data_IF_377332712680
#
_entry.id   IF_377332712680
#
_cell.length_a   1.000
_cell.length_b   1.000
_cell.length_c   1.000
_cell.angle_alpha   90.00
_cell.angle_beta   90.00
_cell.angle_gamma   90.00
#
_symmetry.space_group_name_H-M   'P 1'
#
loop_
_entity.id
_entity.type
_entity.pdbx_description
1 polymer ?
#
# COMPACT_ATOMS: atom_id res chain seq x y z
N UNK A 1 6.14 20.25 50.85
CA UNK A 1 4.88 19.53 49.44
C UNK A 1 4.09 18.84 50.32
N UNK A 2 2.16 18.87 49.89
CA UNK A 2 1.60 18.16 50.84
C UNK A 2 1.25 16.87 50.24
N UNK A 3 1.14 15.69 51.03
CA UNK A 3 0.99 14.37 50.95
C UNK A 3 -0.13 14.53 49.65
N UNK A 4 -0.82 15.06 49.33
CA UNK A 4 -2.13 14.83 48.55
C UNK A 4 -1.46 14.81 46.96
N UNK A 5 -0.75 15.88 46.79
CA UNK A 5 0.15 16.44 45.64
C UNK A 5 1.28 15.32 45.19
N UNK A 6 1.58 14.47 46.31
CA UNK A 6 2.06 13.16 45.77
C UNK A 6 1.93 11.75 45.11
N UNK A 7 0.63 11.88 45.98
CA UNK A 7 -0.21 11.33 45.60
C UNK A 7 -0.81 11.13 44.35
N UNK A 8 -1.05 12.20 44.29
CA UNK A 8 -1.80 12.74 42.87
C UNK A 8 -0.86 12.46 41.92
N UNK A 9 0.59 12.90 41.63
CA UNK A 9 1.50 12.58 41.38
C UNK A 9 1.81 11.24 40.92
N UNK A 10 1.82 10.74 41.71
CA UNK A 10 1.87 9.17 41.51
C UNK A 10 0.84 8.44 40.90
N UNK A 11 -0.21 9.25 40.88
CA UNK A 11 -1.80 8.50 40.51
C UNK A 11 -1.67 9.04 38.61
N UNK A 12 -1.05 10.32 38.46
CA UNK A 12 -1.13 11.29 37.49
C UNK A 12 0.15 10.25 36.89
N UNK A 13 1.08 9.72 36.86
CA UNK A 13 2.14 8.65 36.35
C UNK A 13 1.69 7.55 36.11
N UNK A 14 0.95 6.78 37.06
CA UNK A 14 0.29 5.16 37.46
C UNK A 14 -0.72 5.71 36.10
N UNK A 15 -1.47 6.72 35.84
CA UNK A 15 -2.60 6.74 34.83
C UNK A 15 -1.69 7.00 33.38
N UNK A 16 -0.45 8.08 33.18
CA UNK A 16 0.16 7.75 31.83
C UNK A 16 1.14 6.70 31.77
N UNK A 17 1.49 5.50 32.86
CA UNK A 17 1.97 4.33 32.98
C UNK A 17 0.86 3.54 32.32
N UNK A 18 0.12 3.56 32.85
CA UNK A 18 -1.54 2.82 32.25
C UNK A 18 -1.93 2.65 30.89
N UNK A 19 -1.44 4.29 30.38
CA UNK A 19 -2.18 4.60 29.08
C UNK A 19 -0.59 3.95 27.92
N UNK A 20 0.71 3.69 28.72
CA UNK A 20 1.77 3.03 27.73
C UNK A 20 1.75 1.60 27.92
N UNK A 21 0.41 1.18 29.22
CA UNK A 21 0.84 -0.40 28.70
C UNK A 21 -0.93 -0.97 28.16
N UNK A 22 -2.11 -0.28 27.92
CA UNK A 22 -3.40 0.19 27.49
C UNK A 22 -3.64 1.02 26.01
N UNK A 23 -2.05 1.18 26.02
CA UNK A 23 -2.11 1.57 24.37
C UNK A 23 -0.88 0.53 23.94
N UNK A 24 -1.63 -0.59 24.07
CA UNK A 24 -0.81 -1.67 23.22
C UNK A 24 0.02 -0.69 21.77
N UNK A 25 1.44 -1.30 21.70
CA UNK A 25 1.62 -2.11 21.06
C UNK A 25 0.92 -2.54 19.91
N UNK A 26 -0.05 -1.90 19.25
CA UNK A 26 -1.17 -2.47 18.41
C UNK A 26 0.05 -3.13 17.19
N UNK A 27 0.07 -3.96 16.93
CA UNK A 27 0.45 -4.91 15.56
C UNK A 27 0.85 -4.35 14.71
N UNK A 28 -0.19 -2.88 14.60
CA UNK A 28 -0.69 -2.11 13.21
C UNK A 28 -0.23 -1.01 13.14
N UNK A 29 0.82 -0.61 13.82
CA UNK A 29 1.03 0.87 13.80
C UNK A 29 0.19 2.02 14.26
N UNK A 30 0.63 3.25 14.14
CA UNK A 30 -0.27 4.42 13.97
C UNK A 30 -1.33 4.72 13.19
N UNK A 31 -0.84 3.98 11.73
CA UNK A 31 -1.83 4.23 10.52
C UNK A 31 -3.00 3.12 10.61
N UNK A 32 -3.09 2.73 11.38
CA UNK A 32 -4.09 1.18 12.13
C UNK A 32 -5.29 2.16 12.62
N UNK A 33 -5.16 3.18 13.37
CA UNK A 33 -5.70 4.12 13.89
C UNK A 33 -6.81 5.15 13.23
N UNK A 34 -6.56 5.60 12.35
CA UNK A 34 -7.13 6.38 11.48
C UNK A 34 -8.75 6.23 11.24
N UNK A 35 -9.47 6.95 11.64
CA UNK A 35 -10.56 6.40 12.18
C UNK A 35 -11.82 6.79 10.46
N UNK A 36 -12.77 6.14 10.07
CA UNK A 36 -13.20 5.88 8.90
C UNK A 36 -13.83 7.07 8.03
N UNK A 37 -14.41 8.13 9.13
CA UNK A 37 -14.56 9.64 8.66
C UNK A 37 -13.90 10.07 7.99
N UNK A 38 -12.33 9.77 8.35
CA UNK A 38 -10.92 10.57 7.59
C UNK A 38 -10.73 9.93 6.60
N UNK A 39 -11.22 8.33 6.39
CA UNK A 39 -10.51 7.13 5.42
C UNK A 39 -10.82 7.48 4.03
N UNK A 40 -11.84 8.51 3.72
CA UNK A 40 -12.15 8.90 2.67
C UNK A 40 -11.08 9.24 2.14
N UNK A 41 -10.05 10.79 2.99
CA UNK A 41 -8.86 10.40 1.99
C UNK A 41 -7.73 9.36 2.54
N UNK A 42 -7.67 9.01 1.23
CA UNK A 42 -6.42 7.84 1.41
C UNK A 42 -4.94 8.43 1.82
N UNK A 43 -4.44 9.72 1.57
CA UNK A 43 -3.57 10.07 2.74
C UNK A 43 -3.43 10.00 3.04
N UNK A 44 -3.83 10.11 4.46
CA UNK A 44 -3.79 10.20 5.95
C UNK A 44 -2.90 8.83 5.68
N UNK A 45 -3.71 7.76 6.31
CA UNK A 45 -3.41 6.17 6.51
C UNK A 45 -2.05 6.23 5.08
N UNK A 46 -1.44 6.50 4.31
CA UNK A 46 -0.62 6.42 3.53
C UNK A 46 0.28 7.34 4.08
N UNK A 47 0.47 8.16 4.73
CA UNK A 47 1.19 9.08 5.28
C UNK A 47 1.81 8.71 6.76
N UNK A 48 0.95 7.75 7.59
CA UNK A 48 1.37 7.22 8.97
C UNK A 48 1.73 5.69 8.67
N UNK A 49 1.22 5.27 7.67
CA UNK A 49 2.15 3.73 6.98
C UNK A 49 3.77 3.97 6.89
N UNK A 50 3.85 5.38 6.06
CA UNK A 50 5.22 5.29 5.59
C UNK A 50 5.77 6.20 6.73
N UNK A 51 5.37 7.19 7.45
CA UNK A 51 5.97 7.35 8.73
C UNK A 51 6.36 6.19 9.34
N UNK A 52 5.74 5.19 9.38
CA UNK A 52 5.95 3.99 10.97
C UNK A 52 6.79 3.44 9.76
N UNK A 53 6.76 3.48 8.61
CA UNK A 53 8.05 2.32 8.15
C UNK A 53 9.72 3.55 8.19
N UNK A 54 9.48 4.53 7.82
CA UNK A 54 10.38 5.10 7.97
C UNK A 54 10.94 5.59 9.49
N UNK A 55 10.63 5.54 10.32
CA UNK A 55 10.73 5.86 11.32
C UNK A 55 11.60 5.66 12.26
N UNK A 56 12.36 3.88 12.11
CA UNK A 56 13.63 3.41 12.62
C UNK A 56 14.41 3.79 11.53
N UNK A 57 14.64 4.49 10.45
CA UNK A 57 15.66 4.92 9.44
C UNK A 57 15.95 6.31 9.83
N UNK A 58 14.89 7.17 9.79
CA UNK A 58 15.26 8.76 10.35
C UNK A 58 14.21 9.29 10.87
N UNK A 59 13.94 9.13 12.69
CA UNK A 59 12.85 9.92 13.21
C UNK A 59 12.68 11.17 12.84
N UNK A 60 13.26 12.05 12.33
CA UNK A 60 13.10 13.54 12.13
C UNK A 60 11.95 13.66 10.64
N UNK A 61 12.13 13.04 9.85
CA UNK A 61 11.42 12.52 8.49
C UNK A 61 10.27 12.03 9.00
N UNK A 62 10.30 10.78 9.66
CA UNK A 62 8.61 10.39 10.28
C UNK A 62 7.83 11.28 11.49
N UNK A 63 8.83 12.30 11.52
CA UNK A 63 8.00 13.29 12.72
C UNK A 63 6.90 14.25 11.57
N UNK A 64 7.90 14.68 10.37
CA UNK A 64 7.57 15.47 9.02
C UNK A 64 5.86 14.85 8.56
N UNK A 65 6.31 13.51 8.44
CA UNK A 65 4.93 13.04 7.83
C UNK A 65 3.88 12.61 8.72
N UNK A 66 4.13 12.49 10.48
CA UNK A 66 2.98 12.97 11.19
C UNK A 66 2.07 13.86 11.76
N UNK A 67 3.41 15.02 11.58
CA UNK A 67 2.71 16.81 11.65
C UNK A 67 1.89 17.23 10.32
N UNK A 68 2.31 16.43 9.04
CA UNK A 68 1.66 16.83 7.50
C UNK A 68 0.52 16.15 8.03
N UNK A 69 0.04 14.78 8.52
CA UNK A 69 -1.24 13.92 8.56
C UNK A 69 -1.95 14.58 9.56
N UNK A 70 -1.45 15.48 10.34
CA UNK A 70 -1.89 16.12 11.54
C UNK A 70 -2.59 17.11 10.86
N UNK A 71 -1.94 17.83 10.17
CA UNK A 71 -2.70 18.69 9.64
C UNK A 71 -3.57 18.81 8.28
N UNK A 72 -3.50 17.38 8.02
CA UNK A 72 -4.35 17.18 7.00
C UNK A 72 -5.85 16.47 7.44
N UNK A 73 -5.61 16.09 8.32
CA UNK A 73 -6.91 15.59 9.51
C UNK A 73 -7.65 17.07 10.00
N UNK A 74 -6.67 18.10 10.93
CA UNK A 74 -6.94 19.43 10.72
C UNK A 74 -7.64 19.91 10.35
N UNK A 75 -7.13 20.24 9.01
CA UNK A 75 -8.46 20.45 7.68
C UNK A 75 -9.40 19.74 7.32
N UNK A 76 -9.45 18.83 7.24
CA UNK A 76 -10.87 17.81 7.07
C UNK A 76 -11.60 18.17 7.96
N UNK A 77 -11.38 17.76 8.79
CA UNK A 77 -12.58 17.76 10.35
C UNK A 77 -12.18 18.60 11.49
N UNK A 78 -12.01 20.09 11.49
CA UNK A 78 -11.57 21.43 12.36
C UNK A 78 -12.03 21.02 13.92
N UNK A 79 -13.35 20.85 13.57
CA UNK A 79 -14.19 20.62 14.74
C UNK A 79 -14.20 19.31 15.56
N UNK A 80 -13.55 18.30 14.57
CA UNK A 80 -13.90 16.67 15.69
C UNK A 80 -15.07 16.39 15.89
N UNK A 81 -15.94 16.77 14.14
CA UNK A 81 -16.90 15.70 15.34
C UNK A 81 -17.37 14.53 14.14
N UNK A 82 -16.32 14.06 13.65
CA UNK A 82 -16.36 12.44 13.09
C UNK A 82 -16.16 11.28 14.47
N UNK A 83 -16.85 10.63 14.21
CA UNK A 83 -16.89 9.70 15.26
C UNK A 83 -15.32 8.67 15.74
N UNK A 84 -14.52 9.38 16.56
CA UNK A 84 -13.26 9.12 16.86
C UNK A 84 -12.12 10.20 16.72
N UNK A 85 -12.08 11.33 15.86
CA UNK A 85 -11.64 11.84 14.91
C UNK A 85 -11.13 12.35 16.01
N UNK A 86 -11.81 13.10 17.08
CA UNK A 86 -10.64 13.33 18.27
C UNK A 86 -9.96 13.19 18.97
N UNK A 87 -9.74 11.38 19.04
CA UNK A 87 -9.15 10.60 19.90
C UNK A 87 -8.27 10.40 19.06
N UNK A 88 -8.45 10.44 17.40
CA UNK A 88 -7.31 10.24 16.52
C UNK A 88 -5.77 11.23 16.71
N UNK A 89 -6.64 12.12 16.66
CA UNK A 89 -5.72 13.82 16.57
C UNK A 89 -5.00 13.82 17.63
N UNK A 90 -5.39 13.80 19.01
CA UNK A 90 -4.68 13.81 20.45
C UNK A 90 -4.12 12.81 20.41
N UNK A 91 -3.92 11.55 20.09
CA UNK A 91 -2.88 10.46 19.64
C UNK A 91 -1.54 10.61 19.34
N UNK A 92 -2.30 11.24 17.89
CA UNK A 92 -1.45 11.22 16.97
C UNK A 92 -0.18 12.92 17.59
N UNK A 93 -1.10 13.76 18.29
CA UNK A 93 -0.36 15.09 18.65
C UNK A 93 0.13 14.54 19.89
N UNK A 94 -0.03 13.48 20.56
CA UNK A 94 1.03 12.54 21.55
C UNK A 94 2.19 12.34 20.97
N UNK A 95 2.36 11.25 20.22
CA UNK A 95 3.19 10.78 19.23
C UNK A 95 4.36 12.34 18.35
N UNK A 96 3.57 13.00 17.88
CA UNK A 96 4.54 14.33 17.41
C UNK A 96 5.38 14.79 18.61
N UNK A 97 4.52 15.30 19.57
CA UNK A 97 5.50 15.93 21.24
C UNK A 97 6.20 14.93 21.25
N UNK A 98 6.24 13.20 21.37
CA UNK A 98 7.22 12.60 21.98
C UNK A 98 8.39 12.40 20.87
N UNK A 99 8.24 12.73 19.36
CA UNK A 99 9.61 12.61 18.51
C UNK A 99 9.88 14.04 18.89
N UNK A 100 9.16 15.09 19.05
CA UNK A 100 9.95 16.50 19.42
C UNK A 100 10.97 16.59 20.65
N UNK A 101 10.06 15.34 21.67
CA UNK A 101 10.76 15.43 22.56
C UNK A 101 11.88 14.79 23.16
N UNK A 102 12.67 13.88 21.74
CA UNK A 102 13.72 13.04 21.51
C UNK A 102 14.41 13.97 20.25
N UNK A 103 14.25 15.12 20.09
CA UNK A 103 14.84 16.34 19.26
C UNK A 103 15.94 17.02 19.99
N UNK A 104 17.14 17.08 19.70
CA UNK A 104 18.65 17.83 20.08
C UNK A 104 17.45 19.08 20.22
N UNK A 105 17.17 19.70 20.66
CA UNK A 105 16.28 21.39 20.71
C UNK A 105 16.92 22.53 19.93
N UNK A 106 15.89 22.31 18.82
CA UNK A 106 16.05 23.57 17.68
C UNK A 106 13.97 23.56 17.33
N UNK A 107 13.81 25.29 16.95
CA UNK A 107 12.70 25.51 16.52
C UNK A 107 12.47 24.80 15.11
N UNK A 108 10.69 24.30 15.00
CA UNK A 108 10.40 23.84 13.52
C UNK A 108 10.76 24.68 12.87
N UNK A 109 11.35 24.42 11.98
CA UNK A 109 11.60 25.32 10.55
C UNK A 109 11.00 24.77 9.41
N UNK A 110 10.25 25.50 8.49
CA UNK A 110 9.50 24.50 7.42
C UNK A 110 10.45 24.21 6.12
N UNK A 111 11.92 25.10 6.22
CA UNK A 111 12.61 25.18 5.42
C UNK A 111 13.82 23.86 5.71
N UNK A 112 13.61 24.12 6.89
CA UNK A 112 14.65 22.82 7.49
C UNK A 112 13.59 21.34 7.20
N UNK A 113 12.72 21.41 7.25
CA UNK A 113 11.15 20.19 7.01
C UNK A 113 11.65 19.65 5.56
N UNK A 114 12.33 20.56 5.16
CA UNK A 114 11.79 20.44 3.33
C UNK A 114 12.98 20.15 2.99
N UNK A 115 14.43 20.61 3.37
CA UNK A 115 15.73 20.15 2.92
C UNK A 115 15.69 18.71 3.29
N UNK A 116 15.41 17.92 4.74
CA UNK A 116 15.56 17.09 5.26
C UNK A 116 14.74 16.22 4.51
N UNK A 117 13.79 16.47 4.11
CA UNK A 117 12.82 15.04 3.17
C UNK A 117 13.09 14.96 1.93
N UNK A 118 14.51 16.10 1.11
CA UNK A 118 14.45 16.20 0.02
C UNK A 118 16.05 15.58 -0.09
N UNK A 119 16.71 15.45 1.21
CA UNK A 119 17.99 14.54 1.30
C UNK A 119 17.70 12.76 1.68
N UNK A 120 16.43 13.07 2.49
CA UNK A 120 15.87 11.29 2.96
C UNK A 120 15.28 11.11 1.45
N UNK A 121 14.61 11.57 0.90
CA UNK A 121 13.88 11.07 -0.50
C UNK A 121 15.25 10.37 -1.47
N UNK A 122 16.15 11.34 -2.00
CA UNK A 122 17.66 10.52 -2.24
C UNK A 122 18.19 9.70 -1.83
N UNK A 123 18.62 9.49 -0.77
CA UNK A 123 19.68 8.59 0.21
C UNK A 123 17.91 6.74 0.10
N UNK A 124 17.22 7.48 0.43
CA UNK A 124 15.83 6.39 0.90
C UNK A 124 15.75 5.24 -1.05
N UNK A 125 15.93 6.23 -2.08
CA UNK A 125 15.63 5.53 -3.32
C UNK A 125 17.64 4.59 -3.95
N UNK A 126 18.13 5.75 -3.37
CA UNK A 126 19.65 5.27 -3.47
C UNK A 126 19.27 3.41 -2.58
N UNK A 127 19.62 3.62 -1.53
CA UNK A 127 19.33 2.62 -0.10
C UNK A 127 18.36 1.20 -0.81
N UNK A 128 17.53 1.46 -1.73
CA UNK A 128 16.64 0.62 -1.47
C UNK A 128 16.46 -0.02 -3.12
N UNK A 129 17.92 0.79 -4.37
CA UNK A 129 18.25 0.75 -5.17
C UNK A 129 16.75 0.45 -6.03
N UNK A 130 15.91 1.52 -6.28
CA UNK A 130 14.48 1.34 -6.49
C UNK A 130 15.08 1.13 -8.30
N UNK A 131 15.28 1.43 -9.00
CA UNK A 131 15.77 1.31 -10.78
C UNK A 131 16.26 -0.60 -10.67
N UNK A 132 17.03 -0.82 -9.69
CA UNK A 132 17.23 -2.11 -9.81
C UNK A 132 16.19 -3.02 -9.97
N UNK A 133 15.64 -2.85 -8.44
CA UNK A 133 14.39 -3.81 -8.05
C UNK A 133 13.16 -3.48 -8.58
N UNK A 134 13.37 -2.48 -9.87
CA UNK A 134 12.85 -2.28 -11.03
C UNK A 134 12.60 -3.62 -12.38
N UNK A 135 14.14 -3.46 -12.35
CA UNK A 135 15.09 -4.60 -13.55
C UNK A 135 14.39 -6.23 -13.17
N UNK A 136 14.96 -5.90 -12.09
CA UNK A 136 15.02 -7.76 -11.57
C UNK A 136 13.16 -8.02 -11.36
N UNK A 137 12.67 -7.26 -11.10
CA UNK A 137 11.05 -7.74 -11.17
C UNK A 137 10.45 -7.56 -12.67
N UNK A 138 10.69 -7.09 -13.56
CA UNK A 138 10.66 -6.87 -15.31
C UNK A 138 11.28 -8.15 -15.66
N UNK A 139 12.63 -8.48 -15.31
CA UNK A 139 13.30 -10.07 -15.49
C UNK A 139 12.36 -11.51 -15.52
N UNK A 140 11.80 -11.28 -14.29
CA UNK A 140 11.55 -12.35 -13.67
C UNK A 140 9.52 -12.63 -14.40
N UNK A 141 9.13 -11.19 -14.50
CA UNK A 141 8.02 -11.33 -15.44
C UNK A 141 8.19 -11.86 -16.85
N UNK A 142 9.08 -11.61 -17.41
CA UNK A 142 9.88 -12.31 -18.86
C UNK A 142 10.43 -13.42 -18.46
N UNK A 143 10.83 -14.14 -17.96
CA UNK A 143 11.35 -15.13 -17.72
C UNK A 143 9.86 -16.36 -17.31
N UNK A 144 8.92 -15.60 -17.44
CA UNK A 144 7.50 -16.76 -17.53
C UNK A 144 7.11 -17.33 -16.72
N UNK A 145 5.87 -17.77 -16.80
CA UNK A 145 5.07 -18.50 -16.27
C UNK A 145 5.39 -20.04 -15.10
N UNK A 146 6.09 -20.72 -16.07
CA UNK A 146 6.94 -22.01 -16.24
C UNK A 146 7.99 -22.44 -14.96
N UNK A 147 8.66 -21.21 -14.64
CA UNK A 147 9.21 -21.07 -13.54
C UNK A 147 8.68 -21.18 -12.20
N UNK A 148 9.45 -21.74 -11.02
CA UNK A 148 9.34 -22.39 -10.12
C UNK A 148 9.55 -21.12 -9.24
N UNK A 149 9.44 -19.77 -9.45
CA UNK A 149 9.98 -18.49 -9.47
C UNK A 149 9.05 -17.20 -8.61
N UNK A 150 7.80 -17.89 -9.22
CA UNK A 150 6.28 -17.03 -8.55
C UNK A 150 6.53 -16.59 -7.22
N UNK A 151 6.86 -17.54 -6.25
CA UNK A 151 6.50 -16.77 -5.05
C UNK A 151 8.17 -15.67 -4.89
N UNK A 152 9.09 -15.70 -5.50
CA UNK A 152 10.38 -14.80 -5.91
C UNK A 152 9.89 -13.62 -6.32
N UNK A 153 9.16 -13.29 -7.32
CA UNK A 153 8.17 -12.27 -7.99
C UNK A 153 7.72 -11.49 -7.34
N UNK A 154 6.37 -12.54 -6.41
CA UNK A 154 5.48 -11.87 -5.48
C UNK A 154 5.97 -11.13 -4.48
N UNK A 155 7.03 -11.63 -4.23
CA UNK A 155 8.11 -10.91 -2.58
C UNK A 155 9.03 -9.65 -3.42
N UNK A 156 9.34 -9.78 -4.35
CA UNK A 156 9.92 -8.70 -5.08
C UNK A 156 9.09 -7.07 -5.73
N UNK A 157 7.55 -7.55 -6.15
CA UNK A 157 6.16 -7.13 -6.74
C UNK A 157 5.90 -6.27 -5.42
N UNK A 158 5.76 -6.90 -3.87
CA UNK A 158 4.99 -6.63 -2.97
C UNK A 158 6.47 -5.92 -2.24
N UNK A 159 7.31 -5.66 -2.47
CA UNK A 159 8.66 -5.15 -1.88
C UNK A 159 8.62 -3.45 -2.69
N UNK A 160 8.74 -3.57 -4.01
CA UNK A 160 8.57 -2.75 -5.22
C UNK A 160 7.53 -1.79 -4.63
N UNK A 161 6.44 -1.86 -4.22
CA UNK A 161 4.85 -1.58 -4.17
C UNK A 161 5.13 -1.14 -3.49
N UNK A 162 5.82 -1.55 -2.19
CA UNK A 162 6.24 -0.88 -0.45
C UNK A 162 6.67 0.13 -0.61
N UNK A 163 8.37 0.15 -1.35
CA UNK A 163 9.57 1.12 -1.15
C UNK A 163 8.64 2.33 -2.70
N UNK A 164 8.39 2.29 -3.56
CA UNK A 164 7.39 3.13 -4.68
C UNK A 164 6.41 3.59 -3.50
N UNK A 165 5.58 3.09 -2.84
CA UNK A 165 4.21 3.62 -1.89
C UNK A 165 4.62 4.38 -1.06
N UNK A 166 6.28 4.32 -0.76
CA UNK A 166 6.49 5.23 0.50
C UNK A 166 7.62 6.60 -0.31
N UNK A 167 8.14 6.25 -1.31
CA UNK A 167 8.61 7.13 -2.51
C UNK A 167 7.28 8.09 -2.80
N UNK A 168 6.19 8.00 -3.10
CA UNK A 168 5.02 8.64 -3.73
C UNK A 168 4.33 9.70 -2.83
N UNK A 169 4.50 9.12 -0.96
CA UNK A 169 4.24 9.54 0.30
C UNK A 169 5.00 11.01 0.59
N UNK A 170 6.43 10.71 0.66
CA UNK A 170 7.67 11.43 0.58
C UNK A 170 7.34 12.94 -0.84
N UNK A 171 7.09 12.38 -1.82
CA UNK A 171 7.32 13.77 -2.90
C UNK A 171 6.07 14.56 -2.57
N UNK A 172 5.33 13.50 -2.38
CA UNK A 172 3.66 14.59 -2.30
C UNK A 172 3.45 15.34 -1.03
N UNK A 173 3.96 14.40 0.40
CA UNK A 173 4.72 15.53 0.89
C UNK A 173 4.98 16.69 1.04
N UNK A 174 6.45 16.70 0.57
CA UNK A 174 7.58 17.64 0.06
C UNK A 174 6.90 18.50 -0.94
N UNK A 175 5.85 18.31 -1.84
CA UNK A 175 5.26 19.54 -3.16
C UNK A 175 4.69 20.24 -2.12
N UNK A 176 3.72 19.33 -1.15
CA UNK A 176 2.90 20.48 -0.22
C UNK A 176 3.45 21.07 0.76
N UNK A 177 4.47 20.77 1.07
CA UNK A 177 5.28 21.89 2.16
C UNK A 177 5.98 23.03 1.50
N UNK A 178 6.37 22.89 0.08
CA UNK A 178 6.98 23.54 -0.50
C UNK A 178 6.00 24.82 -1.01
N UNK A 179 4.63 24.56 -1.20
CA UNK A 179 3.73 25.29 -1.57
C UNK A 179 3.44 26.55 -0.70
N UNK A 180 3.91 25.97 0.74
CA UNK A 180 3.94 26.54 2.26
C UNK A 180 4.91 27.83 2.11
N UNK A 181 6.21 27.51 0.99
CA UNK A 181 7.32 28.74 0.95
C UNK A 181 7.08 29.46 0.24
N UNK A 182 8.23 30.51 -0.23
CA UNK A 182 8.22 31.56 -0.80
C UNK A 182 8.41 30.70 -2.74
N UNK A 183 8.63 31.19 -3.63
CA UNK A 183 8.60 30.91 -4.89
C UNK A 183 10.72 30.66 -5.30
N UNK A 184 10.21 31.47 -4.85
CA UNK A 184 11.91 31.85 -4.67
C UNK A 184 12.68 30.87 -4.40
N UNK A 185 12.25 30.64 -3.11
CA UNK A 185 13.26 29.96 -1.93
C UNK A 185 12.21 28.22 -2.33
N UNK A 186 11.58 27.85 -2.70
CA UNK A 186 11.18 26.74 -3.52
C UNK A 186 11.64 25.98 -4.50
N UNK A 187 12.37 26.87 -5.73
CA UNK A 187 12.90 26.67 -6.15
C UNK A 187 14.34 25.81 -6.28
N UNK A 188 14.83 26.98 -5.13
CA UNK A 188 16.22 26.54 -4.96
C UNK A 188 16.15 25.31 -3.73
N UNK A 189 15.34 24.85 -3.18
CA UNK A 189 14.91 23.90 -2.41
C UNK A 189 14.67 22.44 -3.21
N UNK A 190 14.03 22.56 -4.08
CA UNK A 190 13.38 21.54 -5.01
C UNK A 190 14.05 21.65 -6.29
N UNK A 191 15.54 21.00 -6.66
CA UNK A 191 16.49 20.89 -7.97
C UNK A 191 15.70 20.12 -8.72
N UNK A 192 15.31 21.21 -9.87
CA UNK A 192 14.68 20.19 -11.20
C UNK A 192 14.70 18.55 -11.70
N UNK A 193 16.28 18.40 -11.10
CA UNK A 193 16.54 17.05 -11.03
C UNK A 193 15.36 16.16 -9.75
N UNK A 194 15.10 16.43 -8.72
CA UNK A 194 14.81 15.83 -8.27
C UNK A 194 13.08 15.87 -8.57
N UNK A 195 12.44 16.67 -8.80
CA UNK A 195 11.30 17.23 -9.74
C UNK A 195 11.24 15.70 -10.94
N UNK A 196 12.26 15.61 -11.80
CA UNK A 196 12.28 14.25 -12.76
C UNK A 196 12.30 13.36 -12.15
N UNK A 197 13.12 12.93 -11.16
CA UNK A 197 13.08 12.02 -10.24
C UNK A 197 12.15 11.18 -9.67
N UNK A 198 10.75 12.18 -8.95
CA UNK A 198 9.68 12.09 -8.44
C UNK A 198 8.91 11.88 -9.46
N UNK A 199 8.66 12.55 -10.83
CA UNK A 199 7.82 12.20 -12.16
C UNK A 199 8.04 10.56 -12.53
N UNK A 200 9.59 10.40 -12.58
CA UNK A 200 9.86 8.80 -12.69
C UNK A 200 9.16 8.05 -11.80
N UNK A 201 9.45 8.01 -10.75
CA UNK A 201 8.59 6.88 -9.75
C UNK A 201 7.31 6.81 -9.53
N UNK A 202 6.49 8.35 -9.73
CA UNK A 202 5.11 7.83 -9.70
C UNK A 202 5.04 7.57 -11.09
N UNK A 203 5.19 7.89 -12.42
CA UNK A 203 5.10 6.89 -13.64
C UNK A 203 5.09 5.25 -13.29
N UNK A 204 6.06 5.26 -12.24
CA UNK A 204 6.50 3.55 -12.20
C UNK A 204 5.72 2.72 -11.06
N UNK A 205 4.38 3.97 -10.52
CA UNK A 205 3.56 3.28 -9.37
C UNK A 205 2.30 2.69 -10.38
N UNK A 206 2.05 3.44 -11.20
CA UNK A 206 0.64 3.03 -12.39
C UNK A 206 1.01 1.97 -13.42
N UNK A 207 1.82 1.31 -13.80
CA UNK A 207 2.58 -0.13 -14.50
C UNK A 207 1.91 -1.13 -13.98
N UNK A 208 1.22 -1.18 -14.02
CA UNK A 208 0.45 -2.61 -13.40
C UNK A 208 -0.82 -2.40 -14.12
N UNK A 209 -1.16 -2.13 -15.53
CA UNK A 209 -1.73 -3.12 -16.86
C UNK A 209 -1.35 -4.45 -17.04
N UNK A 210 -2.35 -5.31 -16.24
CA UNK A 210 -2.62 -6.85 -16.61
C UNK A 210 -3.13 -6.61 -18.37
N UNK A 211 -1.81 -6.69 -19.64
CA UNK A 211 -1.96 -7.49 -20.42
C UNK A 211 -2.16 -9.11 -20.34
N UNK A 212 -3.65 -9.26 -19.85
CA UNK A 212 -3.98 -10.48 -19.59
C UNK A 212 -4.20 -10.91 -21.44
N UNK A 213 -3.18 -11.92 -22.56
CA UNK A 213 -3.84 -12.15 -23.11
C UNK A 213 -4.82 -12.75 -23.11
N UNK A 214 -5.70 -12.93 -23.81
CA UNK A 214 -7.05 -13.58 -24.25
C UNK A 214 -6.25 -15.44 -24.61
N UNK A 215 -6.51 -16.24 -24.21
CA UNK A 215 -6.16 -17.56 -23.88
C UNK A 215 -7.10 -18.53 -24.99
N UNK A 216 -7.79 -17.75 -25.95
CA UNK A 216 -8.79 -17.70 -26.72
C UNK A 216 -7.49 -17.92 -28.26
N UNK A 217 -6.08 -18.64 -28.64
CA UNK A 217 -5.76 -18.87 -29.40
C UNK A 217 -6.36 -20.13 -29.97
N UNK A 218 -7.28 -19.95 -30.78
CA UNK A 218 -7.43 -21.17 -31.66
C UNK A 218 -6.48 -20.63 -33.29
N UNK A 219 -5.81 -20.71 -33.22
CA UNK A 219 -4.45 -20.57 -33.74
C UNK A 219 -4.22 -22.05 -34.19
N UNK A 220 -3.93 -22.78 -35.09
CA UNK A 220 -3.94 -23.74 -35.23
C UNK A 220 -2.46 -24.50 -35.48
N UNK A 221 -1.56 -23.96 -34.99
CA UNK A 221 -0.18 -24.11 -35.79
C UNK A 221 0.50 -23.46 -34.46
N UNK A 222 0.46 -24.30 -33.30
CA UNK A 222 2.44 -24.86 -32.68
C UNK A 222 1.95 -25.64 -31.78
N UNK A 223 2.75 -26.79 -32.50
CA UNK A 223 3.03 -27.97 -31.92
C UNK A 223 2.94 -28.03 -30.27
N UNK A 224 1.91 -27.87 -29.34
CA UNK A 224 1.63 -28.38 -28.12
C UNK A 224 2.52 -30.28 -27.93
N UNK A 225 3.71 -30.33 -27.79
CA UNK A 225 4.33 -31.57 -27.88
C UNK A 225 3.42 -32.46 -26.91
N UNK A 226 2.85 -33.61 -27.80
CA UNK A 226 2.52 -34.97 -27.43
C UNK A 226 3.03 -35.57 -26.22
N UNK A 227 2.58 -35.48 -25.45
CA UNK A 227 2.67 -36.10 -24.03
C UNK A 227 2.19 -37.64 -24.06
N UNK A 228 3.40 -38.34 -24.37
CA UNK A 228 2.84 -40.18 -24.65
C UNK A 228 2.40 -40.58 -23.33
N UNK A 229 1.72 -40.08 -22.61
CA UNK A 229 1.35 -40.80 -21.57
C UNK A 229 -0.18 -41.33 -21.36
N UNK A 230 -0.70 -41.31 -22.74
CA UNK A 230 -2.07 -42.08 -22.64
C UNK A 230 -2.29 -43.13 -23.40
N UNK A 231 -1.26 -44.17 -23.19
CA UNK A 231 -1.60 -45.35 -24.48
C UNK A 231 -1.81 -46.85 -23.76
N UNK A 232 -2.01 -46.80 -22.46
CA UNK A 232 -2.99 -48.04 -21.48
C UNK A 232 -4.36 -47.42 -20.69
N UNK A 233 -5.39 -47.17 -21.56
CA UNK A 233 -6.74 -46.95 -21.29
C UNK A 233 -7.37 -47.77 -22.05
N UNK A 234 -7.87 -48.72 -22.24
CA UNK A 234 -8.63 -49.53 -23.26
C UNK A 234 -10.35 -49.46 -23.35
N UNK A 235 -10.54 -49.62 -24.80
CA UNK A 235 -11.36 -49.16 -25.01
C UNK A 235 -12.75 -50.01 -24.53
N UNK A 236 -13.40 -49.38 -23.29
CA UNK A 236 -14.38 -49.15 -23.25
C UNK A 236 -15.86 -48.54 -22.97
N UNK A 237 -15.23 -47.19 -23.25
CA UNK A 237 -16.47 -46.25 -23.15
C UNK A 237 -16.44 -45.34 -24.63
N UNK A 238 -17.03 -45.89 -25.63
CA UNK A 238 -16.99 -45.51 -26.61
C UNK A 238 -18.31 -45.72 -27.64
N UNK A 239 -19.44 -46.77 -27.66
CA UNK A 239 -20.22 -47.57 -27.50
C UNK A 239 -21.60 -47.30 -27.52
N UNK A 240 -21.88 -46.51 -26.32
CA UNK A 240 -23.11 -46.52 -25.53
C UNK A 240 -23.61 -45.26 -25.59
N UNK A 241 -23.22 -44.44 -26.48
CA UNK A 241 -23.59 -42.51 -26.74
C UNK A 241 -24.64 -42.49 -27.81
N UNK A 242 -24.49 -43.46 -28.80
CA UNK A 242 -25.11 -43.62 -30.14
C UNK A 242 -26.76 -43.60 -30.16
N UNK A 243 -26.79 -45.06 -29.03
CA UNK A 243 -28.43 -45.61 -28.90
C UNK A 243 -28.92 -45.03 -27.95
N UNK A 244 -28.93 -44.24 -27.30
CA UNK A 244 -30.01 -43.58 -26.75
C UNK A 244 -30.32 -42.57 -27.06
N UNK A 245 -29.69 -41.72 -27.87
CA UNK A 245 -30.57 -40.24 -28.24
C UNK A 245 -31.19 -40.54 -29.40
N UNK A 246 -31.42 -41.97 -29.99
CA UNK A 246 -32.57 -41.94 -30.69
C UNK A 246 -33.69 -42.18 -30.14
N UNK A 247 -33.63 -43.12 -29.14
CA UNK A 247 -34.92 -43.77 -28.62
C UNK A 247 -35.78 -42.38 -27.73
N UNK A 248 -35.09 -41.23 -27.52
CA UNK A 248 -35.92 -40.05 -26.49
C UNK A 248 -36.23 -39.42 -27.58
N UNK A 249 -36.14 -38.86 -28.95
CA UNK A 249 -36.41 -38.36 -29.70
C UNK A 249 -37.83 -39.02 -30.67
N UNK A 250 -38.01 -40.43 -30.54
CA UNK A 250 -39.10 -41.26 -31.17
C UNK A 250 -40.17 -40.96 -29.53
N UNK A 251 -40.20 -41.19 -28.98
CA UNK A 251 -40.90 -41.48 -27.38
C UNK A 251 -41.53 -40.27 -27.32
N UNK A 252 -40.80 -38.66 -27.82
CA UNK A 252 -41.65 -37.29 -27.90
C UNK A 252 -42.72 -37.16 -28.84
N UNK A 253 -42.51 -37.90 -29.80
CA UNK A 253 -43.01 -38.11 -31.33
C UNK A 253 -44.60 -38.36 -31.47
N UNK A 254 -44.85 -39.81 -30.51
CA UNK A 254 -45.88 -40.24 -30.36
C UNK A 254 -46.68 -39.53 -29.15
N UNK A 255 -46.24 -39.01 -28.27
CA UNK A 255 -47.02 -38.28 -26.99
C UNK A 255 -47.66 -37.18 -27.75
N UNK A 256 -47.48 -36.55 -28.53
CA UNK A 256 -48.33 -35.14 -28.98
C UNK A 256 -49.55 -35.44 -30.22
N UNK A 257 -49.25 -36.34 -30.88
CA UNK A 257 -50.91 -37.11 -31.17
C UNK A 257 -51.99 -38.03 -30.86
N UNK A 258 -52.01 -37.92 -29.60
CA UNK A 258 -52.80 -38.59 -28.49
C UNK A 258 -53.63 -37.34 -27.47
N UNK A 259 -53.69 -35.72 -27.76
CA UNK A 259 -54.54 -35.26 -27.53
C UNK A 259 -54.94 -33.82 -28.09
N UNK A 260 -55.92 -33.72 -28.79
CA UNK A 260 -56.53 -32.51 -29.56
C UNK A 260 -56.55 -32.84 -31.13
N UNK A 261 -57.53 -33.05 -31.79
CA UNK A 261 -58.59 -32.79 -31.37
C UNK A 261 -59.24 -31.35 -31.48
#
# INVERSE_FOLDING_TARGET
MSRVEDLWERLVRAALRGHRAGAGRTAGGIAANVPSSLANNRDIDDILRAADEIQDEDPNVSRVLCEHAYSLAQNLDPNSEGRGVLQFKTGLMSVIKQKLAKREGGTIDRSQDITLLQEFYKQYRERHNVDRLREEELKLRESGVFSGNLGELERKTVQRKRVLGTLKVLGNVLEQLTKEVSPEEADRLIPEELKRMMESDAAMTEDIAYNIIPLDTTSTTNAIVSFNEVDNLSPIILKSSSHICSDVIQQNARYVQQYQL
#
